data_IF_066183845406
#
_entry.id   IF_066183845406
#
_cell.length_a   1.000
_cell.length_b   1.000
_cell.length_c   1.000
_cell.angle_alpha   90.00
_cell.angle_beta   90.00
_cell.angle_gamma   90.00
#
_symmetry.space_group_name_H-M   'P 1'
#
loop_
_entity.id
_entity.type
_entity.pdbx_description
1 polymer ?
#
# COMPACT_ATOMS: atom_id res chain seq x y z
N UNK A 1 33.40 -11.72 -20.72
CA UNK A 1 31.98 -10.96 -19.36
C UNK A 1 33.14 -9.48 -20.25
N UNK A 2 32.07 -8.28 -19.60
CA UNK A 2 32.60 -7.00 -19.61
C UNK A 2 32.84 -6.75 -18.27
N UNK A 3 34.31 -6.30 -17.87
CA UNK A 3 34.50 -5.72 -16.46
C UNK A 3 33.72 -4.51 -16.17
N UNK A 4 32.68 -4.19 -15.51
CA UNK A 4 32.01 -3.87 -14.65
C UNK A 4 33.19 -3.40 -13.14
N UNK A 5 33.66 -2.19 -13.06
CA UNK A 5 33.75 -1.56 -11.51
C UNK A 5 32.60 -0.66 -11.07
N UNK A 6 32.35 -1.31 -9.85
CA UNK A 6 30.94 -0.76 -9.17
C UNK A 6 31.26 -0.27 -7.16
N UNK A 7 30.88 0.72 -7.29
CA UNK A 7 30.97 1.62 -6.05
C UNK A 7 29.57 0.97 -5.24
N UNK A 8 30.12 0.90 -4.12
CA UNK A 8 28.37 0.05 -3.42
C UNK A 8 28.94 0.48 -1.70
N UNK A 9 27.70 0.61 -1.03
CA UNK A 9 27.88 1.04 0.82
C UNK A 9 28.86 -0.40 1.01
N UNK A 10 28.98 -0.49 2.46
CA UNK A 10 29.58 -1.13 3.27
C UNK A 10 28.46 -2.17 3.43
N UNK A 11 27.56 -2.05 3.67
CA UNK A 11 26.33 -3.19 4.31
C UNK A 11 26.19 -4.05 2.98
N UNK A 12 26.30 -3.35 1.53
CA UNK A 12 25.88 -4.10 0.10
C UNK A 12 26.82 -5.46 0.45
N UNK A 13 28.55 -4.51 0.61
CA UNK A 13 29.87 -5.35 0.48
C UNK A 13 29.81 -6.48 1.53
N UNK A 14 29.56 -6.19 2.79
CA UNK A 14 29.69 -6.94 3.68
C UNK A 14 28.10 -8.16 3.37
N UNK A 15 27.02 -8.18 2.70
CA UNK A 15 26.05 -8.82 2.27
C UNK A 15 26.56 -9.83 1.35
N UNK A 16 26.87 -8.93 0.32
CA UNK A 16 27.44 -10.02 -0.55
C UNK A 16 28.46 -11.14 -0.23
N UNK A 17 29.87 -10.62 0.77
CA UNK A 17 30.65 -10.90 1.18
C UNK A 17 29.80 -12.65 2.13
N UNK A 18 28.85 -12.05 2.56
CA UNK A 18 28.59 -13.63 3.29
C UNK A 18 27.97 -14.37 2.53
N UNK A 19 27.33 -14.03 2.05
CA UNK A 19 26.71 -14.85 0.28
C UNK A 19 28.21 -16.03 -0.10
N UNK A 20 28.96 -15.32 -0.54
CA UNK A 20 30.12 -16.27 -1.19
C UNK A 20 30.85 -17.33 -0.05
N UNK A 21 30.62 -16.34 1.33
CA UNK A 21 31.35 -17.51 2.18
C UNK A 21 30.25 -18.79 2.78
N UNK A 22 28.97 -18.36 2.72
CA UNK A 22 27.95 -19.54 2.22
C UNK A 22 28.23 -20.03 1.61
N UNK A 23 28.20 -19.90 0.33
CA UNK A 23 28.35 -20.78 -0.70
C UNK A 23 30.29 -21.74 -0.80
N UNK A 24 30.54 -21.42 -0.75
CA UNK A 24 31.79 -21.92 -0.12
C UNK A 24 31.78 -22.89 1.20
N UNK A 25 31.27 -22.20 2.41
CA UNK A 25 30.73 -23.71 3.04
C UNK A 25 30.38 -24.95 2.57
N UNK A 26 29.13 -24.88 1.81
CA UNK A 26 28.54 -25.41 1.06
C UNK A 26 29.19 -26.78 0.04
N UNK A 27 30.42 -26.09 0.16
CA UNK A 27 31.22 -26.60 -0.83
C UNK A 27 31.64 -26.29 -2.13
N UNK A 28 31.32 -24.99 -2.77
CA UNK A 28 31.60 -24.42 -3.95
C UNK A 28 33.32 -24.09 -3.98
N UNK A 29 33.70 -24.52 -5.29
CA UNK A 29 34.97 -23.66 -5.81
C UNK A 29 35.10 -22.63 -5.50
N UNK A 30 36.44 -21.80 -5.09
CA UNK A 30 36.47 -20.62 -5.26
C UNK A 30 36.52 -19.78 -6.26
N UNK A 31 36.57 -20.79 -7.47
CA UNK A 31 36.31 -20.12 -8.91
C UNK A 31 35.08 -19.91 -9.68
N UNK A 32 34.02 -20.66 -9.03
CA UNK A 32 32.66 -20.57 -8.63
C UNK A 32 31.88 -19.76 -7.84
N UNK A 33 32.28 -19.61 -6.25
CA UNK A 33 32.34 -18.96 -5.12
C UNK A 33 32.99 -17.58 -4.55
N UNK A 34 33.14 -16.52 -5.91
CA UNK A 34 33.76 -14.98 -5.59
C UNK A 34 32.71 -14.09 -6.03
N UNK A 35 33.44 -12.93 -5.29
CA UNK A 35 32.61 -11.84 -5.29
C UNK A 35 32.16 -11.07 -6.56
N UNK A 36 33.16 -11.53 -7.64
CA UNK A 36 32.53 -11.11 -8.91
C UNK A 36 31.08 -11.80 -9.19
N UNK A 37 31.35 -13.62 -9.36
CA UNK A 37 30.43 -13.81 -9.89
C UNK A 37 29.07 -14.24 -8.83
N UNK A 38 28.98 -13.34 -8.05
CA UNK A 38 27.56 -13.40 -7.17
C UNK A 38 27.14 -12.10 -7.45
N UNK A 39 28.27 -11.22 -7.34
CA UNK A 39 27.65 -9.76 -8.13
C UNK A 39 27.08 -9.51 -9.55
N UNK A 40 27.61 -10.60 -10.24
CA UNK A 40 26.85 -10.72 -11.45
C UNK A 40 26.08 -11.24 -11.67
N UNK A 41 25.48 -12.40 -10.55
CA UNK A 41 24.52 -13.26 -10.70
C UNK A 41 23.13 -12.19 -9.93
N UNK A 42 23.98 -11.61 -8.65
CA UNK A 42 22.69 -10.73 -8.42
C UNK A 42 22.49 -9.20 -9.24
N UNK A 43 23.30 -8.91 -9.70
CA UNK A 43 22.78 -7.95 -10.86
C UNK A 43 21.82 -8.22 -12.21
N UNK A 44 21.95 -9.80 -12.53
CA UNK A 44 20.91 -10.29 -13.31
C UNK A 44 19.42 -10.35 -13.00
N UNK A 45 19.77 -10.84 -11.37
CA UNK A 45 18.14 -11.30 -10.88
C UNK A 45 17.93 -9.37 -10.56
N UNK A 46 18.64 -8.54 -10.15
CA UNK A 46 18.17 -7.19 -10.17
C UNK A 46 17.67 -7.09 -11.48
N UNK A 47 18.04 -6.96 -12.37
CA UNK A 47 18.10 -6.33 -13.97
C UNK A 47 16.48 -6.93 -14.30
N UNK A 48 16.14 -8.38 -14.00
CA UNK A 48 14.94 -9.22 -14.30
C UNK A 48 13.73 -8.78 -13.67
N UNK A 49 14.48 -8.50 -12.11
CA UNK A 49 13.32 -7.63 -11.29
C UNK A 49 12.55 -6.24 -11.47
N UNK A 50 13.36 -5.65 -11.48
CA UNK A 50 13.59 -4.55 -12.32
C UNK A 50 12.70 -4.26 -13.78
N UNK A 51 12.82 -5.34 -14.44
CA UNK A 51 11.78 -5.30 -15.52
C UNK A 51 10.98 -5.50 -15.54
N UNK A 52 10.38 -6.86 -15.38
CA UNK A 52 9.14 -7.46 -14.60
C UNK A 52 8.30 -6.49 -13.55
N UNK A 53 8.81 -5.80 -12.78
CA UNK A 53 7.92 -4.44 -12.24
C UNK A 53 7.23 -3.85 -13.48
N UNK A 54 8.31 -3.00 -14.01
CA UNK A 54 8.05 -2.04 -15.12
C UNK A 54 7.06 -3.03 -16.21
N UNK A 55 6.78 -3.61 -16.62
CA UNK A 55 5.98 -4.26 -17.43
C UNK A 55 4.97 -4.90 -16.55
N UNK A 56 4.95 -4.85 -15.70
CA UNK A 56 3.41 -5.36 -14.89
C UNK A 56 3.13 -3.82 -14.45
N UNK A 57 3.51 -2.90 -14.25
CA UNK A 57 3.38 -1.34 -14.45
C UNK A 57 2.46 -0.86 -15.73
N UNK A 58 3.19 -1.48 -16.37
CA UNK A 58 2.61 -0.86 -18.07
C UNK A 58 1.61 -2.07 -18.19
N UNK A 59 1.26 -3.30 -18.16
CA UNK A 59 0.47 -3.93 -18.17
C UNK A 59 -1.17 -3.45 -17.41
N UNK A 60 -0.71 -3.30 -16.22
CA UNK A 60 -1.85 -3.10 -15.26
C UNK A 60 -2.52 -1.38 -15.67
N UNK A 61 -1.99 -1.01 -16.27
CA UNK A 61 -2.07 0.83 -16.55
C UNK A 61 -2.04 1.12 -15.42
N UNK A 62 -0.54 0.88 -14.57
CA UNK A 62 -0.68 2.21 -13.62
C UNK A 62 0.21 2.97 -13.82
N UNK A 63 -0.45 4.41 -13.43
CA UNK A 63 -0.28 5.76 -13.93
C UNK A 63 1.17 6.32 -13.31
N UNK A 64 1.91 5.54 -12.74
CA UNK A 64 3.19 5.65 -11.92
C UNK A 64 3.01 6.06 -10.48
N UNK A 65 1.55 5.38 -9.90
CA UNK A 65 1.41 5.45 -8.57
C UNK A 65 1.64 5.02 -7.58
N UNK A 66 2.60 5.32 -6.65
CA UNK A 66 3.40 4.33 -5.32
C UNK A 66 2.38 3.98 -4.95
N UNK A 67 2.67 2.61 -4.47
CA UNK A 67 1.71 1.54 -3.33
C UNK A 67 1.25 2.13 -2.70
N UNK A 68 2.03 3.21 -1.76
CA UNK A 68 1.20 4.03 -0.94
C UNK A 68 -0.14 4.88 -1.53
N UNK A 69 -0.10 5.39 -2.62
CA UNK A 69 -1.32 6.16 -3.26
C UNK A 69 -2.17 5.05 -4.11
N UNK A 70 -2.04 3.85 -4.47
CA UNK A 70 -2.57 2.89 -4.72
C UNK A 70 -3.91 2.09 -3.76
N UNK A 71 -2.94 2.05 -2.25
CA UNK A 71 -3.38 2.25 -1.14
C UNK A 71 -4.45 3.25 -0.71
N UNK A 72 -4.04 4.33 -0.81
CA UNK A 72 -4.68 5.29 -0.19
C UNK A 72 -6.08 5.88 -1.11
N UNK A 73 -5.72 5.58 -2.49
CA UNK A 73 -7.31 5.13 -3.47
C UNK A 73 -7.96 4.25 -3.12
N UNK A 74 -7.61 2.99 -2.85
CA UNK A 74 -8.41 1.53 -2.31
C UNK A 74 -9.58 2.25 -1.50
N UNK A 75 -8.59 2.77 -0.14
CA UNK A 75 -9.28 2.80 0.86
C UNK A 75 -10.17 4.11 0.93
N UNK A 76 -10.13 4.77 0.14
CA UNK A 76 -11.07 6.40 -0.35
C UNK A 76 -12.24 5.39 -1.08
N UNK A 77 -11.88 4.43 -1.90
CA UNK A 77 -12.97 3.81 -2.72
C UNK A 77 -13.73 3.48 -1.92
N UNK A 78 -13.37 2.75 -1.21
CA UNK A 78 -14.39 1.71 -0.20
C UNK A 78 -15.43 2.23 0.79
N UNK A 79 -14.73 3.28 1.48
CA UNK A 79 -15.15 4.15 2.29
C UNK A 79 -16.12 4.89 1.80
N UNK A 80 -15.93 5.34 0.47
CA UNK A 80 -16.98 6.12 -0.21
C UNK A 80 -18.10 5.61 -0.24
N UNK A 81 -17.74 4.22 -1.03
CA UNK A 81 -19.13 3.46 -1.57
C UNK A 81 -19.81 3.20 -0.04
N UNK A 82 -19.12 2.50 0.95
CA UNK A 82 -19.86 2.19 1.64
C UNK A 82 -20.64 3.19 2.82
N UNK A 83 -20.47 4.81 2.45
CA UNK A 83 -21.21 5.51 3.06
C UNK A 83 -22.18 5.70 2.29
N UNK A 84 -22.02 6.12 0.81
CA UNK A 84 -23.08 5.66 -0.34
C UNK A 84 -24.06 4.58 -0.31
N UNK A 85 -23.92 3.60 0.18
CA UNK A 85 -24.54 2.79 0.21
C UNK A 85 -25.37 3.02 1.56
N UNK A 86 -24.91 2.85 2.68
CA UNK A 86 -25.41 3.15 3.95
C UNK A 86 -26.69 4.52 3.84
N UNK A 87 -26.43 5.13 3.23
CA UNK A 87 -26.77 6.40 3.10
C UNK A 87 -28.39 5.96 2.51
N UNK A 88 -28.35 5.69 1.18
CA UNK A 88 -29.23 4.79 0.75
C UNK A 88 -30.04 4.19 1.38
N UNK A 89 -29.65 3.18 2.10
CA UNK A 89 -30.01 2.40 3.18
C UNK A 89 -31.13 2.78 4.18
N UNK A 90 -30.73 3.84 4.65
CA UNK A 90 -30.89 4.91 5.63
C UNK A 90 -31.88 5.12 5.06
N UNK A 91 -32.10 5.94 3.87
CA UNK A 91 -33.22 6.70 3.43
C UNK A 91 -34.13 5.55 2.98
N UNK A 92 -34.42 4.14 3.02
CA UNK A 92 -34.80 3.82 2.61
C UNK A 92 -35.77 3.11 3.88
N UNK A 93 -35.14 3.33 4.82
CA UNK A 93 -35.65 2.59 5.91
C UNK A 93 -36.47 3.62 6.51
N UNK A 94 -36.20 4.62 6.68
CA UNK A 94 -37.24 6.03 7.07
C UNK A 94 -38.27 5.83 6.06
N UNK A 95 -38.44 5.40 4.83
CA UNK A 95 -39.52 6.22 4.35
C UNK A 95 -40.52 4.08 4.50
N UNK A 96 -40.65 3.40 5.36
CA UNK A 96 -40.94 2.52 5.46
C UNK A 96 -41.93 3.10 6.66
N UNK A 97 -43.26 2.58 5.76
CA UNK A 97 -44.40 3.32 6.69
C UNK A 97 -44.50 3.10 8.72
N UNK A 98 -44.38 1.96 9.03
CA UNK A 98 -44.02 1.41 10.18
C UNK A 98 -42.98 2.28 11.24
N UNK A 99 -41.84 2.99 10.47
CA UNK A 99 -40.88 3.86 10.95
C UNK A 99 -41.04 5.42 10.98
N UNK A 100 -42.19 5.53 9.39
CA UNK A 100 -42.86 6.85 9.44
C UNK A 100 -43.66 7.62 10.39
N UNK A 101 -44.74 6.53 11.34
CA UNK A 101 -45.52 6.46 12.32
C UNK A 101 -45.30 6.44 13.51
N UNK A 102 -44.08 6.45 13.96
CA UNK A 102 -43.16 6.51 14.89
C UNK A 102 -42.20 7.53 15.43
N UNK A 103 -43.32 8.34 16.31
CA UNK A 103 -42.46 9.66 15.94
C UNK A 103 -41.20 9.48 16.85
N UNK A 104 -40.71 8.76 18.03
CA UNK A 104 -39.15 7.98 18.23
C UNK A 104 -38.33 8.09 16.44
N UNK A 105 -38.31 8.51 15.57
CA UNK A 105 -37.44 7.95 14.70
C UNK A 105 -37.60 9.37 13.46
N UNK A 106 -37.06 10.47 13.65
CA UNK A 106 -37.09 11.45 13.21
C UNK A 106 -35.65 11.33 12.47
N UNK A 107 -36.16 11.35 10.76
CA UNK A 107 -34.89 11.26 10.25
C UNK A 107 -33.94 12.26 9.93
N UNK A 108 -34.66 13.74 10.12
CA UNK A 108 -34.03 15.14 10.22
C UNK A 108 -33.20 14.94 11.25
N UNK A 109 -33.56 14.91 12.59
CA UNK A 109 -32.99 14.77 14.03
C UNK A 109 -31.65 13.47 14.03
N UNK A 110 -32.27 12.12 13.37
CA UNK A 110 -31.07 11.27 12.97
C UNK A 110 -29.94 11.77 12.21
N UNK A 111 -30.19 12.59 10.91
CA UNK A 111 -28.80 13.11 10.19
C UNK A 111 -28.58 14.42 11.40
N UNK A 112 -28.55 14.64 12.15
CA UNK A 112 -28.00 16.22 12.87
C UNK A 112 -27.38 15.19 13.68
N UNK A 113 -27.82 14.15 14.61
CA UNK A 113 -27.00 13.56 15.39
C UNK A 113 -26.02 12.93 14.98
N UNK A 114 -26.11 12.39 13.27
CA UNK A 114 -24.59 11.60 13.20
C UNK A 114 -23.88 12.95 12.57
N UNK A 115 -24.90 13.74 11.99
CA UNK A 115 -23.33 15.00 12.15
C UNK A 115 -22.62 15.57 13.04
N UNK A 116 -23.10 15.79 14.15
CA UNK A 116 -22.28 16.28 15.42
C UNK A 116 -21.90 15.00 15.98
N UNK A 117 -22.00 14.08 16.41
CA UNK A 117 -21.11 12.97 16.67
C UNK A 117 -19.93 12.52 15.58
N UNK A 118 -20.09 12.55 14.12
CA UNK A 118 -18.78 13.17 12.77
C UNK A 118 -18.19 14.39 13.46
N UNK A 119 -18.59 15.00 13.49
CA UNK A 119 -17.84 16.04 13.76
C UNK A 119 -16.67 16.18 15.47
N UNK A 120 -17.53 15.81 16.35
CA UNK A 120 -17.24 15.48 17.67
C UNK A 120 -15.91 14.17 16.89
N UNK A 121 -15.63 13.48 16.44
CA UNK A 121 -14.73 12.52 16.19
C UNK A 121 -13.88 12.80 15.14
N UNK A 122 -14.09 14.16 14.63
CA UNK A 122 -13.10 14.48 13.94
C UNK A 122 -12.24 15.52 14.80
N UNK A 123 -13.19 16.30 15.37
CA UNK A 123 -12.15 17.48 15.96
C UNK A 123 -11.12 16.72 17.40
N UNK A 124 -11.52 14.95 17.49
CA UNK A 124 -10.75 14.14 18.70
C UNK A 124 -9.78 13.97 17.80
N UNK A 125 -9.37 13.98 16.56
CA UNK A 125 -7.89 13.26 15.94
C UNK A 125 -7.16 14.57 15.15
N UNK A 126 -8.21 15.53 14.65
CA UNK A 126 -7.82 17.02 13.95
C UNK A 126 -8.53 17.97 14.62
N UNK A 127 -7.23 18.92 14.96
CA UNK A 127 -7.85 20.40 15.75
C UNK A 127 -7.77 21.14 14.80
N UNK A 128 -9.47 21.05 14.15
CA UNK A 128 -9.73 22.06 13.50
C UNK A 128 -9.74 23.52 14.22
N UNK A 129 -9.15 23.75 14.92
CA UNK A 129 -9.30 25.38 15.70
C UNK A 129 -8.07 25.74 15.53
N UNK A 130 -7.23 25.64 14.55
CA UNK A 130 -5.74 26.67 14.32
C UNK A 130 -6.29 27.16 12.52
N UNK A 131 -7.21 27.55 12.25
CA UNK A 131 -6.93 28.85 11.23
C UNK A 131 -7.26 30.12 11.49
#
# INVERSE_FOLDING_TARGET
MARQNVYMSQKVYDAIRMIVDERRADGASHADANMSSVCSEMLDIGVRVTMNLKKKADETGDDGMTWEDLYKKQMLEDSAKTRQCIQMIFQMLFNINEIKEDSRYDFREGIAEMKKETEKLVEQFFDISHR
#
